data_IF_553147323368
#
_entry.id   IF_553147323368
#
_cell.length_a   1.000
_cell.length_b   1.000
_cell.length_c   1.000
_cell.angle_alpha   90.00
_cell.angle_beta   90.00
_cell.angle_gamma   90.00
#
_symmetry.space_group_name_H-M   'P 1'
#
loop_
_entity.id
_entity.type
_entity.pdbx_description
1 polymer ?
#
# COMPACT_ATOMS: atom_id res chain seq x y z
N UNK A 1 -18.11 -3.23 -1.66
CA UNK A 1 -19.63 -3.30 -2.81
C UNK A 1 -18.75 -3.34 -4.20
N UNK A 2 -18.85 -4.87 -4.71
CA UNK A 2 -18.11 -5.36 -5.69
C UNK A 2 -18.13 -4.53 -7.38
N UNK A 3 -17.58 -5.14 -7.93
CA UNK A 3 -17.99 -4.16 -9.23
C UNK A 3 -19.37 -4.75 -10.46
N UNK A 4 -19.78 -6.02 -9.91
CA UNK A 4 -20.57 -6.75 -10.21
C UNK A 4 -21.92 -5.49 -10.25
N UNK A 5 -21.68 -5.40 -8.43
CA UNK A 5 -23.26 -4.68 -7.84
C UNK A 5 -23.07 -3.10 -8.60
N UNK A 6 -22.03 -2.56 -8.64
CA UNK A 6 -21.92 -1.38 -9.43
C UNK A 6 -22.21 -0.96 -10.43
N UNK A 7 -22.23 -2.05 -11.05
CA UNK A 7 -22.36 -2.00 -12.52
C UNK A 7 -24.01 -2.94 -13.49
N UNK A 8 -23.67 -4.43 -12.56
CA UNK A 8 -25.69 -4.76 -12.55
C UNK A 8 -26.63 -4.40 -12.12
N UNK A 9 -26.39 -3.89 -10.47
CA UNK A 9 -27.07 -4.40 -9.45
C UNK A 9 -27.11 -5.27 -8.63
N UNK A 10 -25.93 -6.41 -9.37
CA UNK A 10 -26.58 -7.90 -8.21
C UNK A 10 -24.94 -8.37 -8.15
N UNK A 11 -24.59 -9.29 -7.31
CA UNK A 11 -23.58 -10.08 -6.83
C UNK A 11 -23.09 -10.55 -8.00
N UNK A 12 -21.94 -10.84 -8.23
CA UNK A 12 -20.97 -12.02 -9.43
C UNK A 12 -22.02 -12.86 -9.60
N UNK A 13 -22.59 -13.49 -8.56
CA UNK A 13 -22.91 -15.02 -8.69
C UNK A 13 -24.26 -15.18 -8.95
N UNK A 14 -24.95 -13.95 -9.02
CA UNK A 14 -26.63 -13.53 -9.04
C UNK A 14 -26.85 -13.21 -10.39
N UNK A 15 -25.33 -13.02 -11.49
CA UNK A 15 -25.38 -12.65 -12.97
C UNK A 15 -26.76 -14.18 -13.40
N UNK A 16 -27.72 -13.42 -14.14
CA UNK A 16 -27.54 -14.51 -15.66
C UNK A 16 -27.16 -13.93 -16.92
N UNK A 17 -27.28 -14.85 -18.04
CA UNK A 17 -27.07 -14.66 -19.05
C UNK A 17 -27.53 -13.66 -19.90
N UNK A 18 -29.61 -13.65 -19.29
CA UNK A 18 -30.33 -12.56 -20.06
C UNK A 18 -29.70 -11.21 -18.89
N UNK A 19 -29.61 -11.25 -17.97
CA UNK A 19 -28.75 -9.91 -17.67
C UNK A 19 -27.63 -9.02 -18.29
N UNK A 20 -27.05 -9.95 -18.88
CA UNK A 20 -25.39 -9.59 -20.11
C UNK A 20 -26.79 -9.46 -21.26
N UNK A 21 -27.57 -9.50 -21.44
CA UNK A 21 -28.38 -9.48 -23.10
C UNK A 21 -28.84 -8.50 -22.73
N UNK A 22 -29.56 -7.86 -21.67
CA UNK A 22 -30.15 -6.91 -21.64
C UNK A 22 -29.73 -5.75 -21.19
N UNK A 23 -28.32 -6.15 -20.77
CA UNK A 23 -27.38 -4.82 -20.55
C UNK A 23 -26.96 -4.13 -21.84
N UNK A 24 -26.63 -4.90 -23.09
CA UNK A 24 -26.37 -4.45 -24.14
C UNK A 24 -27.22 -3.96 -25.40
N UNK A 25 -28.73 -3.96 -24.62
CA UNK A 25 -29.84 -3.57 -25.48
C UNK A 25 -29.49 -1.97 -25.44
N UNK A 26 -28.51 -1.16 -24.67
CA UNK A 26 -28.23 0.49 -24.85
C UNK A 26 -26.72 0.31 -25.00
N UNK A 27 -26.02 0.90 -26.27
CA UNK A 27 -24.92 1.46 -26.33
C UNK A 27 -23.84 1.36 -24.90
N UNK A 28 -22.77 0.73 -24.77
CA UNK A 28 -22.00 0.89 -23.66
C UNK A 28 -20.73 1.40 -24.16
N UNK A 29 -19.90 2.15 -23.35
CA UNK A 29 -18.48 2.08 -23.26
C UNK A 29 -17.89 1.51 -22.53
N UNK A 30 -16.74 1.14 -23.20
CA UNK A 30 -15.71 0.33 -22.18
C UNK A 30 -15.09 1.87 -21.34
N UNK A 31 -14.75 1.37 -20.08
CA UNK A 31 -14.06 2.14 -19.03
C UNK A 31 -12.62 1.28 -18.42
N UNK A 32 -12.18 2.10 -17.57
CA UNK A 32 -10.93 2.05 -16.65
C UNK A 32 -11.07 0.57 -16.33
N UNK A 33 -12.57 0.69 -15.43
CA UNK A 33 -12.74 -0.76 -14.76
C UNK A 33 -13.71 -1.52 -15.82
N UNK A 34 -14.05 -1.39 -16.48
CA UNK A 34 -15.09 -1.97 -17.47
C UNK A 34 -14.67 -2.51 -18.90
N UNK A 35 -14.17 -3.82 -19.39
CA UNK A 35 -14.00 -4.51 -20.70
C UNK A 35 -14.68 -5.06 -21.06
N UNK A 36 -14.94 -5.15 -22.41
CA UNK A 36 -15.64 -6.00 -23.04
C UNK A 36 -14.68 -6.68 -24.27
N UNK A 37 -14.82 -8.44 -24.07
CA UNK A 37 -14.55 -9.01 -25.41
C UNK A 37 -15.38 -9.87 -25.40
N UNK A 38 -15.42 -10.13 -27.28
CA UNK A 38 -16.04 -10.64 -27.95
C UNK A 38 -15.94 -12.34 -28.24
N UNK A 39 -16.85 -13.45 -27.86
CA UNK A 39 -16.55 -14.91 -28.13
C UNK A 39 -15.70 -15.01 -29.41
N UNK A 40 -15.28 -14.24 -30.58
CA UNK A 40 -15.15 -14.45 -31.67
C UNK A 40 -13.78 -14.54 -31.58
N UNK A 41 -13.15 -15.91 -32.57
CA UNK A 41 -11.87 -16.22 -32.39
C UNK A 41 -11.41 -17.44 -31.86
N UNK A 42 -10.53 -18.30 -31.97
CA UNK A 42 -9.51 -19.37 -31.20
C UNK A 42 -10.09 -18.83 -29.89
N UNK A 43 -10.03 -19.87 -29.16
CA UNK A 43 -10.78 -19.57 -27.74
C UNK A 43 -9.26 -19.58 -26.75
N UNK A 44 -8.41 -20.69 -27.59
CA UNK A 44 -6.79 -20.42 -26.51
C UNK A 44 -6.13 -19.00 -26.92
N UNK A 45 -6.20 -18.56 -28.42
CA UNK A 45 -5.79 -17.28 -29.11
C UNK A 45 -6.30 -15.93 -28.25
N UNK A 46 -7.87 -16.15 -27.68
CA UNK A 46 -8.12 -14.73 -27.66
C UNK A 46 -8.33 -15.15 -25.57
N UNK A 47 -8.08 -16.60 -24.93
CA UNK A 47 -7.68 -16.24 -23.78
C UNK A 47 -6.36 -15.78 -23.28
N UNK A 48 -5.18 -16.11 -24.15
CA UNK A 48 -3.61 -15.90 -24.26
C UNK A 48 -3.63 -14.29 -24.50
N UNK A 49 -4.11 -13.88 -25.07
CA UNK A 49 -3.95 -12.46 -25.92
C UNK A 49 -4.66 -10.98 -25.20
N UNK A 50 -6.22 -11.77 -24.97
CA UNK A 50 -6.82 -10.67 -24.88
C UNK A 50 -7.16 -10.44 -23.05
N UNK A 51 -7.66 -12.20 -22.62
CA UNK A 51 -7.93 -12.47 -21.30
C UNK A 51 -7.03 -12.05 -20.52
N UNK A 52 -5.77 -12.98 -20.33
CA UNK A 52 -5.06 -12.61 -19.86
C UNK A 52 -4.27 -11.04 -19.72
N UNK A 53 -4.23 -10.52 -20.95
CA UNK A 53 -3.77 -9.36 -20.82
C UNK A 53 -4.20 -8.15 -20.10
N UNK A 54 -5.75 -8.24 -20.14
CA UNK A 54 -6.75 -7.56 -19.57
C UNK A 54 -6.33 -7.83 -17.76
N UNK A 55 -7.00 -8.80 -17.87
CA UNK A 55 -6.55 -8.76 -16.11
C UNK A 55 -5.54 -8.88 -15.55
N UNK A 56 -4.09 -8.91 -16.55
CA UNK A 56 -2.84 -8.42 -15.62
C UNK A 56 -3.21 -6.93 -15.87
N UNK A 57 -3.36 -6.20 -16.54
CA UNK A 57 -4.04 -4.62 -16.64
C UNK A 57 -4.48 -4.48 -15.02
N UNK A 58 -6.09 -4.89 -14.96
CA UNK A 58 -7.00 -4.57 -14.07
C UNK A 58 -5.88 -5.15 -12.42
N UNK A 59 -5.16 -6.29 -12.01
CA UNK A 59 -4.43 -5.99 -10.89
C UNK A 59 -3.63 -5.13 -10.95
N UNK A 60 -3.01 -4.73 -11.63
CA UNK A 60 -1.70 -3.45 -11.86
C UNK A 60 -2.48 -2.35 -11.38
N UNK A 61 -3.80 -2.23 -12.09
CA UNK A 61 -4.61 -0.80 -11.98
C UNK A 61 -5.41 -0.92 -10.69
N UNK A 62 -6.45 -0.13 -11.34
CA UNK A 62 -7.77 -0.22 -9.73
C UNK A 62 -8.57 -1.09 -9.49
N UNK A 63 -8.43 -2.29 -10.37
CA UNK A 63 -8.77 -3.80 -10.61
C UNK A 63 -10.40 -3.36 -11.78
N UNK A 64 -11.18 -4.17 -11.64
CA UNK A 64 -12.17 -4.38 -13.04
C UNK A 64 -13.46 -5.21 -13.06
N UNK A 65 -13.97 -5.15 -14.10
CA UNK A 65 -14.78 -6.31 -14.83
C UNK A 65 -14.82 -6.59 -16.01
N UNK A 66 -14.63 -7.87 -16.66
CA UNK A 66 -14.28 -8.24 -17.59
C UNK A 66 -15.87 -9.32 -18.28
N UNK A 67 -15.81 -9.23 -19.41
CA UNK A 67 -17.07 -9.63 -19.86
C UNK A 67 -17.09 -10.26 -21.07
N UNK A 68 -16.64 -11.39 -21.12
CA UNK A 68 -15.87 -12.41 -22.53
C UNK A 68 -17.08 -13.20 -22.98
N UNK A 69 -17.12 -12.96 -24.38
CA UNK A 69 -18.58 -13.26 -24.73
C UNK A 69 -19.81 -12.00 -25.35
N UNK A 70 -18.99 -10.56 -25.07
CA UNK A 70 -19.96 -9.25 -25.45
C UNK A 70 -20.16 -9.50 -27.19
N UNK A 71 -20.87 -8.34 -26.81
CA UNK A 71 -20.96 -7.81 -28.24
C UNK A 71 -19.59 -7.17 -29.30
N UNK A 72 -19.20 -7.34 -30.44
CA UNK A 72 -17.87 -6.73 -31.21
C UNK A 72 -18.33 -4.69 -30.76
N UNK A 73 -16.90 -4.71 -30.91
CA UNK A 73 -17.19 -2.79 -30.53
C UNK A 73 -17.50 -2.07 -32.29
N UNK A 74 -18.69 -1.13 -32.20
CA UNK A 74 -18.70 -0.24 -33.14
C UNK A 74 -18.26 0.85 -33.33
N UNK A 75 -17.59 1.23 -34.21
CA UNK A 75 -17.21 3.06 -34.04
C UNK A 75 -18.08 3.38 -35.13
N UNK A 76 -18.83 4.24 -33.91
CA UNK A 76 -19.21 5.83 -34.62
C UNK A 76 -18.80 6.63 -34.91
N UNK A 77 -19.26 6.66 -36.49
CA UNK A 77 -18.78 7.76 -37.49
C UNK A 77 -18.57 9.17 -36.37
N UNK A 78 -17.85 10.25 -37.15
CA UNK A 78 -17.62 11.38 -36.64
C UNK A 78 -16.66 11.27 -34.78
N UNK A 79 -15.89 10.39 -34.64
CA UNK A 79 -14.84 11.03 -33.72
C UNK A 79 -14.95 10.11 -31.98
N UNK A 80 -16.47 9.64 -32.13
CA UNK A 80 -17.29 9.21 -30.84
C UNK A 80 -16.32 7.91 -30.63
N UNK A 81 -15.85 7.93 -28.89
CA UNK A 81 -16.20 6.26 -28.17
C UNK A 81 -16.69 5.60 -29.08
N UNK A 82 -15.54 4.17 -29.20
CA UNK A 82 -16.26 2.92 -29.25
C UNK A 82 -17.52 2.37 -28.67
N UNK A 83 -18.48 1.84 -28.66
CA UNK A 83 -19.73 1.20 -28.24
C UNK A 83 -19.41 -0.05 -28.35
N UNK A 84 -20.18 -0.93 -27.54
CA UNK A 84 -20.82 -2.56 -27.70
C UNK A 84 -22.01 -1.79 -27.47
N UNK A 85 -23.02 -2.49 -28.33
CA UNK A 85 -24.17 -2.98 -28.21
C UNK A 85 -24.87 -3.88 -29.29
N UNK A 86 -26.20 -4.39 -28.79
CA UNK A 86 -26.74 -5.65 -29.26
C UNK A 86 -26.68 -6.86 -29.47
N UNK A 87 -26.41 -7.82 -29.92
CA UNK A 87 -26.43 -9.36 -29.70
C UNK A 87 -24.98 -9.47 -29.49
N UNK A 88 -24.87 -10.57 -28.32
CA UNK A 88 -24.18 -10.95 -27.83
C UNK A 88 -23.45 -12.31 -28.62
N UNK A 89 -21.93 -12.23 -28.48
CA UNK A 89 -21.22 -13.18 -29.31
C UNK A 89 -20.62 -14.30 -28.28
N UNK A 90 -21.30 -15.35 -27.85
CA UNK A 90 -21.03 -15.49 -26.77
C UNK A 90 -20.19 -17.39 -27.27
N UNK A 91 -19.26 -17.50 -26.24
CA UNK A 91 -18.14 -18.93 -26.26
C UNK A 91 -19.21 -20.31 -26.87
N UNK A 92 -19.17 -21.10 -27.83
CA UNK A 92 -19.57 -22.64 -27.79
C UNK A 92 -18.53 -23.79 -27.25
N UNK A 93 -17.45 -23.17 -27.11
CA UNK A 93 -16.66 -24.42 -26.07
C UNK A 93 -16.82 -24.01 -24.66
N UNK A 94 -17.49 -24.61 -23.77
CA UNK A 94 -17.27 -25.26 -22.55
C UNK A 94 -15.89 -24.70 -21.93
N UNK A 95 -15.32 -24.72 -20.76
CA UNK A 95 -14.43 -24.15 -19.56
C UNK A 95 -14.94 -24.37 -18.22
N UNK A 96 -14.77 -24.98 -17.37
CA UNK A 96 -14.65 -24.97 -16.31
C UNK A 96 -14.21 -23.78 -15.40
N UNK A 97 -14.59 -23.13 -14.25
CA UNK A 97 -14.26 -21.90 -13.87
C UNK A 97 -12.88 -22.25 -13.05
N UNK A 98 -12.96 -23.30 -12.39
CA UNK A 98 -11.86 -23.31 -11.86
C UNK A 98 -10.17 -23.85 -12.89
N UNK A 99 -10.66 -24.41 -14.25
CA UNK A 99 -9.53 -24.02 -14.98
C UNK A 99 -9.12 -22.78 -15.54
N UNK A 100 -10.31 -22.16 -15.79
CA UNK A 100 -9.39 -20.93 -16.00
C UNK A 100 -8.72 -19.99 -15.10
N UNK A 101 -9.49 -20.09 -13.73
CA UNK A 101 -8.76 -19.68 -12.69
C UNK A 101 -7.32 -20.22 -12.37
N UNK A 102 -7.12 -21.46 -12.45
CA UNK A 102 -5.83 -21.87 -12.19
C UNK A 102 -4.92 -21.35 -14.04
N UNK A 103 -5.29 -21.63 -14.45
CA UNK A 103 -3.93 -20.94 -16.08
C UNK A 103 -4.08 -19.57 -15.90
N UNK A 104 -5.08 -19.02 -15.48
CA UNK A 104 -4.62 -17.41 -15.23
C UNK A 104 -3.85 -17.40 -13.79
N UNK A 105 -3.47 -18.24 -12.50
CA UNK A 105 -2.81 -18.01 -11.77
C UNK A 105 -1.65 -18.33 -12.05
N UNK A 106 -1.48 -19.50 -13.22
CA UNK A 106 0.09 -20.41 -13.46
C UNK A 106 0.86 -19.33 -14.74
N UNK A 107 -0.30 -18.21 -14.90
CA UNK A 107 0.33 -17.69 -16.16
C UNK A 107 0.85 -15.93 -16.02
N UNK A 108 0.37 -15.02 -14.87
CA UNK A 108 0.82 -14.53 -13.89
C UNK A 108 1.36 -14.33 -12.97
N UNK A 109 2.91 -13.64 -13.02
CA UNK A 109 3.88 -13.78 -11.65
C UNK A 109 3.75 -11.84 -11.81
N UNK A 110 3.84 -11.80 -10.01
CA UNK A 110 3.88 -12.52 -8.72
C UNK A 110 2.19 -12.99 -9.04
N UNK A 111 2.05 -14.61 -8.17
CA UNK A 111 0.52 -14.74 -7.84
C UNK A 111 -0.69 -13.99 -7.49
N UNK A 112 -1.43 -13.63 -8.40
CA UNK A 112 -2.45 -13.18 -8.89
C UNK A 112 -3.56 -13.51 -7.67
N UNK A 113 -3.44 -12.25 -6.69
CA UNK A 113 -5.13 -12.75 -5.63
C UNK A 113 -6.85 -11.15 -6.27
N UNK A 114 -7.44 -12.08 -5.63
CA UNK A 114 -8.49 -11.43 -5.51
C UNK A 114 -9.22 -11.52 -6.80
N UNK A 115 -9.23 -12.59 -7.87
CA UNK A 115 -9.59 -13.20 -8.89
C UNK A 115 -10.90 -13.68 -8.97
N UNK A 116 -11.95 -13.14 -9.54
CA UNK A 116 -13.43 -14.30 -9.37
C UNK A 116 -13.79 -13.89 -10.84
N UNK A 117 -14.58 -15.63 -11.08
CA UNK A 117 -15.29 -15.80 -12.79
C UNK A 117 -16.29 -16.16 -12.32
N UNK A 118 -17.29 -15.98 -13.15
CA UNK A 118 -18.42 -16.98 -13.02
C UNK A 118 -19.04 -17.14 -14.23
N UNK A 119 -19.49 -18.06 -14.67
CA UNK A 119 -20.08 -18.81 -15.92
C UNK A 119 -21.66 -18.94 -16.28
N UNK A 120 -21.73 -18.03 -17.28
CA UNK A 120 -23.62 -18.12 -17.76
C UNK A 120 -23.79 -18.71 -18.82
N UNK A 121 -24.72 -19.36 -18.83
CA UNK A 121 -24.55 -20.36 -20.02
C UNK A 121 -26.10 -19.86 -20.28
N UNK A 122 -26.75 -20.39 -21.62
CA UNK A 122 -27.89 -20.23 -22.22
C UNK A 122 -27.84 -21.56 -23.45
N UNK A 123 -28.46 -22.30 -23.75
CA UNK A 123 -28.79 -22.95 -25.21
C UNK A 123 -26.93 -23.40 -25.59
N UNK A 124 -26.48 -24.04 -24.65
CA UNK A 124 -24.97 -24.31 -24.93
C UNK A 124 -23.97 -23.42 -25.15
N UNK A 125 -24.34 -21.75 -25.42
CA UNK A 125 -23.44 -20.75 -25.72
C UNK A 125 -23.00 -20.87 -23.82
N UNK A 126 -22.12 -20.18 -24.23
CA UNK A 126 -21.31 -19.53 -22.50
C UNK A 126 -20.59 -18.18 -23.32
N UNK A 127 -20.93 -17.28 -21.63
CA UNK A 127 -20.11 -16.47 -21.37
C UNK A 127 -19.06 -16.45 -19.83
N UNK A 128 -18.06 -15.52 -20.23
CA UNK A 128 -17.82 -15.64 -18.72
C UNK A 128 -17.15 -14.24 -18.09
N UNK A 129 -17.85 -13.56 -16.56
CA UNK A 129 -17.97 -12.53 -16.21
C UNK A 129 -16.37 -12.46 -15.15
N UNK A 130 -15.54 -11.93 -15.52
CA UNK A 130 -14.16 -11.86 -14.28
C UNK A 130 -14.20 -10.82 -13.83
N UNK A 131 -14.30 -10.50 -12.43
CA UNK A 131 -14.12 -9.46 -11.31
C UNK A 131 -12.65 -9.30 -10.93
N UNK A 132 -12.42 -8.59 -10.95
CA UNK A 132 -10.36 -8.79 -10.63
C UNK A 132 -10.31 -7.26 -9.38
N UNK A 133 -9.95 -8.00 -8.35
CA UNK A 133 -9.57 -6.93 -7.41
C UNK A 133 -8.47 -6.17 -7.60
N UNK A 134 -8.29 -4.87 -7.58
CA UNK A 134 -6.89 -4.45 -7.39
C UNK A 134 -5.66 -5.18 -6.25
N UNK A 135 -5.16 -5.02 -6.94
CA UNK A 135 -3.72 -6.03 -6.38
C UNK A 135 -2.82 -5.08 -5.20
N UNK A 136 -3.22 -5.84 -4.48
CA UNK A 136 -1.93 -5.63 -3.16
C UNK A 136 -0.77 -5.67 -3.74
N UNK A 137 -0.45 -6.64 -4.33
CA UNK A 137 1.09 -6.93 -4.47
C UNK A 137 1.38 -6.51 -6.39
N UNK A 138 0.98 -5.58 -6.58
CA UNK A 138 1.64 -4.90 -7.85
C UNK A 138 3.23 -4.84 -7.75
N UNK A 139 4.29 -5.04 -9.03
CA UNK A 139 3.60 -5.17 -10.33
C UNK A 139 3.51 -6.92 -10.76
N UNK A 140 2.09 -6.74 -11.37
CA UNK A 140 2.51 -8.65 -12.20
C UNK A 140 2.74 -8.53 -13.19
N UNK A 141 3.07 -9.67 -14.25
CA UNK A 141 3.76 -9.68 -15.11
C UNK A 141 3.22 -10.93 -15.84
N UNK A 142 3.12 -10.62 -17.19
CA UNK A 142 2.40 -11.33 -18.00
C UNK A 142 3.33 -11.46 -19.46
N UNK A 143 3.82 -12.78 -19.44
CA UNK A 143 4.87 -12.99 -20.70
C UNK A 143 5.94 -12.02 -20.75
N UNK A 144 7.02 -11.37 -19.62
CA UNK A 144 7.53 -10.81 -19.65
C UNK A 144 7.26 -9.14 -19.86
N UNK A 145 5.95 -8.80 -19.74
CA UNK A 145 5.34 -7.54 -19.83
C UNK A 145 4.52 -7.05 -18.31
N UNK A 146 4.64 -5.80 -18.09
CA UNK A 146 3.74 -5.56 -16.87
C UNK A 146 2.51 -4.73 -18.06
N UNK A 147 1.55 -4.80 -17.72
CA UNK A 147 0.18 -4.26 -18.18
C UNK A 147 -0.50 -3.27 -17.23
N UNK A 148 -1.27 -2.51 -17.79
CA UNK A 148 -1.73 -1.22 -17.11
C UNK A 148 -2.90 -0.48 -18.22
N UNK A 149 -3.98 -0.44 -17.28
CA UNK A 149 -5.28 0.12 -17.94
C UNK A 149 -5.13 1.50 -17.78
N UNK A 150 -4.86 2.62 -19.16
CA UNK A 150 -4.43 4.06 -19.61
C UNK A 150 -5.74 4.03 -20.47
N UNK A 151 -6.59 4.75 -20.52
CA UNK A 151 -7.71 5.38 -21.26
C UNK A 151 -9.18 4.35 -21.38
N UNK A 152 -9.23 3.63 -20.44
CA UNK A 152 -10.03 2.38 -20.79
C UNK A 152 -9.45 1.14 -22.01
N UNK A 153 -7.60 1.27 -21.60
CA UNK A 153 -7.22 0.43 -22.56
C UNK A 153 -5.71 -0.49 -21.95
N UNK A 154 -5.98 -1.99 -21.81
CA UNK A 154 -4.90 -2.57 -21.84
C UNK A 154 -3.59 -2.18 -22.65
N UNK A 155 -2.65 -1.50 -21.77
CA UNK A 155 -1.44 -1.00 -22.69
C UNK A 155 -0.07 -1.56 -21.87
N UNK A 156 1.06 -1.97 -22.48
CA UNK A 156 2.18 -2.00 -21.81
C UNK A 156 2.67 -0.99 -20.70
N UNK A 157 3.22 -1.05 -19.64
CA UNK A 157 3.19 -0.07 -18.83
C UNK A 157 4.72 0.38 -19.04
N UNK A 158 4.74 1.83 -19.48
CA UNK A 158 6.44 2.22 -19.16
C UNK A 158 6.57 2.17 -18.37
N UNK A 159 8.43 2.59 -18.71
CA UNK A 159 9.63 2.18 -17.71
C UNK A 159 9.07 2.96 -15.98
N UNK A 160 8.84 4.22 -16.39
CA UNK A 160 8.36 4.90 -14.95
C UNK A 160 6.92 4.70 -14.07
N UNK A 161 6.46 4.22 -14.77
CA UNK A 161 5.20 3.55 -14.53
C UNK A 161 5.29 2.29 -13.69
N UNK A 162 6.03 1.09 -14.32
CA UNK A 162 6.36 -0.12 -13.72
C UNK A 162 7.47 -0.03 -11.85
N UNK A 163 8.35 1.63 -12.51
CA UNK A 163 8.98 1.91 -11.56
C UNK A 163 8.13 2.30 -10.51
N UNK A 164 6.91 3.31 -10.66
CA UNK A 164 5.91 3.47 -9.65
C UNK A 164 5.34 2.56 -9.18
N UNK A 165 5.24 1.25 -9.60
CA UNK A 165 4.43 -0.32 -8.97
C UNK A 165 5.09 -0.69 -8.62
N UNK A 166 6.47 -0.78 -8.89
CA UNK A 166 7.33 -1.69 -7.95
C UNK A 166 7.82 -0.67 -6.15
N UNK A 167 7.59 0.59 -6.47
CA UNK A 167 7.68 1.08 -5.20
C UNK A 167 6.69 1.18 -4.60
N UNK A 168 5.38 0.89 -4.81
CA UNK A 168 4.25 0.61 -4.52
C UNK A 168 4.29 1.94 -3.24
N UNK A 169 4.82 2.89 -2.91
CA UNK A 169 4.87 3.94 -1.58
C UNK A 169 3.65 4.43 -1.90
N UNK A 170 2.38 3.74 -1.04
CA UNK A 170 1.49 4.50 -0.35
C UNK A 170 1.54 5.30 0.68
N UNK A 171 2.50 5.15 1.21
CA UNK A 171 3.11 5.30 3.00
C UNK A 171 4.41 6.15 2.92
N UNK A 172 3.98 7.69 3.67
CA UNK A 172 5.67 8.04 3.97
C UNK A 172 6.32 7.29 4.98
N UNK A 173 7.64 7.08 3.88
CA UNK A 173 8.72 6.46 4.89
C UNK A 173 9.21 7.59 5.64
N UNK A 174 8.89 7.57 6.88
CA UNK A 174 9.07 8.61 8.22
C UNK A 174 10.45 7.33 8.63
N UNK A 175 12.06 7.87 8.97
CA UNK A 175 12.57 7.76 9.90
C UNK A 175 12.75 8.85 11.18
N UNK A 176 13.29 8.11 12.10
CA UNK A 176 13.16 8.86 13.46
C UNK A 176 14.57 8.19 14.51
N UNK A 177 15.45 9.29 14.69
CA UNK A 177 16.51 8.96 15.77
C UNK A 177 17.11 9.81 16.67
N UNK A 178 16.90 9.57 17.73
CA UNK A 178 18.02 10.33 19.07
C UNK A 178 19.20 10.41 18.78
N UNK A 179 19.77 12.16 19.27
CA UNK A 179 20.90 12.32 19.13
C UNK A 179 21.88 13.28 20.29
N UNK A 180 21.89 12.41 21.28
CA UNK A 180 22.21 12.83 22.53
C UNK A 180 23.34 13.82 22.97
N UNK A 181 23.14 14.53 23.27
CA UNK A 181 23.74 16.35 23.08
C UNK A 181 24.86 16.83 24.48
N UNK A 182 24.04 16.46 25.35
CA UNK A 182 25.15 17.08 26.33
C UNK A 182 24.53 16.43 27.86
N UNK A 183 25.52 16.01 28.46
CA UNK A 183 24.87 15.61 30.10
C UNK A 183 25.55 16.75 30.86
N UNK A 184 24.93 17.15 31.82
CA UNK A 184 25.04 18.19 33.30
C UNK A 184 25.07 17.42 34.50
N UNK A 185 24.76 17.73 35.22
CA UNK A 185 24.70 18.04 36.82
C UNK A 185 24.22 19.00 37.24
N UNK A 186 23.05 19.26 37.70
CA UNK A 186 22.32 20.33 37.82
C UNK A 186 22.01 19.58 39.39
N UNK A 187 22.63 20.57 40.68
CA UNK A 187 22.07 19.87 42.04
C UNK A 187 22.43 18.63 42.46
N UNK A 188 21.56 18.03 42.39
CA UNK A 188 21.32 16.37 42.65
C UNK A 188 20.77 16.20 42.01
N UNK A 189 20.18 16.44 40.97
CA UNK A 189 19.92 15.65 39.31
C UNK A 189 21.06 15.38 38.32
N UNK A 190 20.71 14.09 37.33
CA UNK A 190 21.48 14.15 36.36
C UNK A 190 20.22 14.64 35.09
N UNK A 191 20.89 15.39 34.40
CA UNK A 191 20.28 16.30 32.92
C UNK A 191 20.57 15.49 31.48
N UNK A 192 20.15 14.76 30.77
CA UNK A 192 20.60 14.68 29.60
C UNK A 192 19.96 15.33 28.84
N UNK A 193 20.32 15.85 27.55
CA UNK A 193 20.12 16.83 26.68
C UNK A 193 20.10 15.74 25.37
N UNK A 194 19.62 15.81 24.51
CA UNK A 194 18.85 15.06 22.97
C UNK A 194 17.87 15.50 22.29
N UNK A 195 18.30 15.28 20.60
CA UNK A 195 17.67 15.86 19.85
C UNK A 195 16.61 14.32 19.99
N UNK A 196 15.13 14.45 19.12
CA UNK A 196 14.67 13.83 18.22
C UNK A 196 14.44 13.87 17.12
N UNK A 197 14.88 13.77 16.07
CA UNK A 197 15.00 14.16 14.36
C UNK A 197 14.44 13.08 13.74
N UNK A 198 13.51 13.50 13.17
CA UNK A 198 12.28 12.73 12.25
C UNK A 198 12.74 13.34 10.32
N UNK A 199 12.96 11.97 10.04
CA UNK A 199 12.78 12.85 8.62
C UNK A 199 12.10 11.78 7.80
N UNK A 200 11.19 12.51 7.03
CA UNK A 200 10.66 11.76 5.38
C UNK A 200 11.15 11.78 4.08
N UNK A 201 11.51 10.11 4.19
CA UNK A 201 12.61 10.38 2.91
C UNK A 201 11.53 10.04 2.01
N UNK A 202 10.23 10.11 1.65
CA UNK A 202 9.23 9.80 0.77
C UNK A 202 9.17 11.48 -0.45
N UNK A 203 9.83 11.29 -1.33
CA UNK A 203 10.36 12.66 -1.91
C UNK A 203 8.90 12.93 -2.38
N UNK A 204 7.65 12.39 -2.60
CA UNK A 204 6.51 12.25 -3.48
C UNK A 204 4.87 12.29 -2.48
N UNK A 205 5.70 11.99 -1.35
CA UNK A 205 4.23 11.64 -0.27
C UNK A 205 4.75 12.51 0.83
N UNK A 206 3.02 12.96 1.26
CA UNK A 206 3.71 14.23 2.38
C UNK A 206 2.99 13.34 3.56
N UNK A 207 3.30 13.08 4.79
CA UNK A 207 2.59 12.93 5.95
C UNK A 207 1.68 14.10 6.28
N UNK A 208 0.56 13.45 6.65
CA UNK A 208 0.03 14.12 7.75
C UNK A 208 -0.41 13.89 8.78
N UNK A 209 -0.56 15.20 10.18
CA UNK A 209 -0.70 14.76 11.32
C UNK A 209 -0.03 13.52 12.04
N UNK A 210 1.38 14.02 12.05
CA UNK A 210 2.78 13.19 12.41
C UNK A 210 2.76 13.49 13.80
N UNK A 211 2.38 12.26 14.22
CA UNK A 211 2.53 11.44 15.98
C UNK A 211 4.03 11.14 15.85
N UNK A 212 3.99 11.48 17.11
CA UNK A 212 5.52 11.40 17.76
C UNK A 212 5.23 11.18 19.11
N UNK A 213 5.68 10.12 19.44
CA UNK A 213 5.67 9.75 21.57
C UNK A 213 6.86 8.77 21.84
N UNK A 214 7.17 9.34 22.67
CA UNK A 214 8.16 8.88 23.60
C UNK A 214 8.25 8.41 25.08
N UNK A 215 9.17 7.55 25.41
CA UNK A 215 8.50 6.86 26.29
C UNK A 215 10.30 6.40 27.01
N UNK A 216 10.08 6.80 28.56
CA UNK A 216 11.13 6.44 29.33
C UNK A 216 11.30 5.55 30.27
N UNK A 217 12.28 4.17 30.90
CA UNK A 217 11.94 3.47 31.68
C UNK A 217 12.46 4.13 33.62
N UNK A 218 12.94 5.28 32.83
CA UNK A 218 14.00 6.09 34.18
C UNK A 218 13.98 7.17 34.09
N UNK A 219 13.91 8.09 34.98
CA UNK A 219 13.73 9.62 34.88
C UNK A 219 12.71 10.40 34.42
N UNK A 220 12.50 11.58 34.42
CA UNK A 220 11.37 12.07 33.58
C UNK A 220 11.73 13.09 32.71
N UNK A 221 11.07 13.46 31.36
CA UNK A 221 11.46 14.22 30.57
C UNK A 221 10.98 15.94 31.18
N UNK A 222 12.00 17.13 31.07
CA UNK A 222 11.85 18.28 31.96
C UNK A 222 10.54 18.96 31.26
N UNK A 223 9.70 18.86 30.52
CA UNK A 223 9.06 19.40 29.27
C UNK A 223 7.66 19.14 29.96
N UNK A 224 7.28 17.80 29.80
CA UNK A 224 6.23 16.71 31.07
C UNK A 224 6.16 16.74 32.29
N UNK A 225 6.93 16.83 32.74
CA UNK A 225 7.52 16.33 34.33
C UNK A 225 7.17 15.06 34.23
N UNK A 226 6.90 13.85 33.42
CA UNK A 226 6.20 12.87 33.24
C UNK A 226 7.51 11.59 32.53
N UNK A 227 7.15 10.56 32.80
CA UNK A 227 7.59 9.55 32.02
C UNK A 227 7.39 9.31 30.55
N UNK A 228 6.97 10.32 29.70
CA UNK A 228 5.99 10.32 28.70
C UNK A 228 6.21 11.57 27.94
N UNK A 229 6.09 11.73 26.74
CA UNK A 229 6.28 12.84 25.87
C UNK A 229 5.92 12.67 24.57
N UNK A 230 4.75 13.98 24.40
CA UNK A 230 4.14 13.33 22.90
C UNK A 230 4.43 15.64 22.19
N UNK A 231 5.38 14.77 20.88
CA UNK A 231 5.72 15.60 19.97
C UNK A 231 4.90 15.62 18.64
N UNK A 232 3.83 15.58 18.93
CA UNK A 232 2.70 15.48 17.63
C UNK A 232 3.08 17.05 16.79
N UNK A 233 2.35 16.83 15.58
CA UNK A 233 2.79 17.67 15.18
C UNK A 233 1.26 17.67 13.67
N UNK A 234 0.69 19.09 13.96
CA UNK A 234 -0.47 19.43 12.77
C UNK A 234 0.17 19.78 11.23
N UNK A 235 1.50 20.38 11.01
CA UNK A 235 1.80 20.70 9.69
C UNK A 235 1.79 19.76 8.93
N UNK A 236 1.73 19.94 7.48
CA UNK A 236 2.37 18.79 6.53
C UNK A 236 3.49 18.59 6.68
N UNK A 237 4.19 17.04 6.78
CA UNK A 237 5.69 16.81 6.87
C UNK A 237 6.46 16.32 5.68
N UNK A 238 6.82 17.06 4.84
CA UNK A 238 7.49 17.02 3.40
C UNK A 238 8.67 16.24 3.78
N UNK A 239 9.23 16.17 2.46
CA UNK A 239 10.43 15.37 2.01
C UNK A 239 11.37 16.75 2.12
N UNK A 240 12.90 16.18 2.97
CA UNK A 240 13.35 17.30 3.18
C UNK A 240 14.71 17.07 4.78
N UNK A 241 14.87 18.31 4.95
CA UNK A 241 16.04 18.74 6.35
C UNK A 241 14.87 17.72 7.39
N UNK A 242 15.72 17.01 8.45
CA UNK A 242 14.68 16.38 9.89
C UNK A 242 14.15 17.80 10.13
N UNK A 243 13.29 17.94 10.95
CA UNK A 243 12.40 18.47 11.69
C UNK A 243 12.80 17.61 13.09
N UNK A 244 13.88 18.00 14.26
CA UNK A 244 14.22 18.75 15.43
C UNK A 244 13.35 19.03 16.87
N UNK A 245 12.88 17.86 17.91
CA UNK A 245 13.14 18.27 18.84
C UNK A 245 14.04 18.29 20.00
N UNK A 246 14.40 19.07 20.57
CA UNK A 246 15.43 19.44 21.79
C UNK A 246 14.66 19.00 22.86
N UNK A 247 14.94 17.63 23.67
CA UNK A 247 14.61 17.47 24.69
C UNK A 247 15.27 17.35 25.80
N UNK A 248 14.78 16.64 27.18
CA UNK A 248 15.73 16.44 28.50
C UNK A 248 15.11 15.45 29.44
N UNK A 249 16.12 14.61 29.45
CA UNK A 249 15.64 13.45 30.36
C UNK A 249 16.30 13.62 31.42
N UNK A 250 15.55 13.86 32.93
CA UNK A 250 16.31 14.66 34.31
C UNK A 250 16.05 13.01 35.24
N UNK A 251 17.08 12.57 35.91
CA UNK A 251 17.33 11.78 36.33
C UNK A 251 17.92 11.85 37.84
N UNK A 252 16.84 11.55 39.19
CA UNK A 252 17.19 11.92 40.54
C UNK A 252 18.30 10.79 40.40
N UNK A 253 19.14 11.85 42.07
CA UNK A 253 20.67 10.97 41.94
C UNK A 253 19.94 9.73 42.96
N UNK A 254 19.04 9.49 43.42
CA UNK A 254 18.76 8.00 43.77
C UNK A 254 18.05 6.76 42.85
N UNK A 255 17.66 7.29 41.74
CA UNK A 255 17.26 6.32 40.35
C UNK A 255 18.20 5.91 39.86
N UNK A 256 19.37 6.68 39.76
CA UNK A 256 20.64 6.08 39.18
C UNK A 256 21.20 5.40 40.37
N UNK A 257 21.53 5.04 42.19
CA UNK A 257 21.76 4.56 42.38
C UNK A 257 21.32 2.65 42.40
N UNK A 258 19.58 3.12 41.86
CA UNK A 258 18.74 1.66 42.15
C UNK A 258 18.60 0.95 40.52
N UNK A 259 19.03 1.75 39.67
CA UNK A 259 19.27 1.34 38.09
C UNK A 259 20.29 2.10 36.84
N UNK A 260 21.25 1.51 36.65
CA UNK A 260 22.40 2.14 35.87
C UNK A 260 21.50 1.56 34.51
N UNK A 261 20.69 1.28 34.37
CA UNK A 261 20.45 0.65 32.68
C UNK A 261 18.74 1.90 32.41
N UNK A 262 18.56 2.65 31.45
CA UNK A 262 17.80 3.35 31.17
C UNK A 262 17.21 2.72 29.32
N UNK A 263 16.16 2.88 29.38
CA UNK A 263 15.26 2.57 28.22
C UNK A 263 14.84 3.68 27.41
N UNK A 264 14.71 4.50 26.49
CA UNK A 264 13.98 4.97 25.94
C UNK A 264 13.71 4.04 24.52
N UNK A 265 11.91 4.30 24.55
CA UNK A 265 10.90 4.26 23.45
C UNK A 265 10.76 5.50 22.74
N UNK A 266 10.89 5.28 21.41
CA UNK A 266 10.24 6.34 20.68
C UNK A 266 8.99 5.28 20.01
N UNK A 267 8.06 5.83 19.60
CA UNK A 267 6.67 5.35 18.66
C UNK A 267 6.31 6.72 17.72
N UNK A 268 6.38 6.25 16.44
CA UNK A 268 6.07 7.33 15.11
C UNK A 268 5.35 7.06 14.12
N UNK A 269 4.67 8.24 13.64
CA UNK A 269 4.01 7.61 12.81
C UNK A 269 2.80 8.67 11.95
N UNK A 270 2.07 8.53 11.33
CA UNK A 270 1.13 9.38 10.83
C UNK A 270 0.00 9.07 9.96
N UNK A 271 -0.96 9.90 9.51
CA UNK A 271 -2.00 9.33 8.67
C UNK A 271 -1.59 8.59 7.32
N UNK A 272 -0.59 8.54 6.87
CA UNK A 272 -0.34 8.58 5.43
C UNK A 272 1.31 7.47 6.17
N UNK A 273 1.61 7.02 7.14
CA UNK A 273 2.62 6.03 7.27
C UNK A 273 2.36 5.23 8.37
N UNK A 274 2.95 4.11 8.51
CA UNK A 274 2.91 2.94 9.28
C UNK A 274 3.46 3.58 10.99
N UNK A 275 2.98 3.26 11.49
CA UNK A 275 3.76 3.23 12.84
C UNK A 275 4.97 2.22 13.23
N UNK A 276 5.97 2.95 13.72
CA UNK A 276 6.96 2.39 13.86
C UNK A 276 7.73 2.64 15.21
N UNK A 277 8.63 1.98 15.48
CA UNK A 277 9.26 2.28 17.13
C UNK A 277 10.83 2.71 17.09
N UNK A 278 11.41 2.87 17.56
CA UNK A 278 13.01 3.41 17.54
C UNK A 278 13.49 3.12 19.28
N UNK A 279 14.22 1.94 19.87
CA UNK A 279 14.57 1.71 21.04
C UNK A 279 16.13 2.05 21.41
N UNK A 280 16.33 2.66 22.33
CA UNK A 280 17.71 2.78 22.90
C UNK A 280 17.89 2.81 24.36
N UNK A 281 18.99 1.56 24.41
CA UNK A 281 19.16 1.14 25.78
C UNK A 281 20.63 1.89 26.49
N UNK A 282 20.52 2.82 27.27
CA UNK A 282 21.64 4.07 27.64
C UNK A 282 22.18 2.70 28.94
N UNK A 283 23.33 2.67 29.19
CA UNK A 283 24.24 2.56 30.48
C UNK A 283 24.62 3.76 31.21
N UNK A 284 24.30 3.86 32.34
CA UNK A 284 23.90 5.24 32.72
C UNK A 284 25.23 4.58 34.38
N UNK A 285 25.92 3.50 34.42
CA UNK A 285 27.05 3.20 35.26
C UNK A 285 27.97 4.49 35.01
N UNK A 286 28.02 5.00 34.26
CA UNK A 286 29.05 6.03 34.33
C UNK A 286 28.74 7.70 35.00
N UNK A 287 27.39 8.01 34.68
CA UNK A 287 26.79 8.92 35.79
C UNK A 287 26.91 9.14 37.30
N UNK A 288 26.65 7.63 37.46
CA UNK A 288 26.78 6.97 39.00
C UNK A 288 27.45 7.19 39.33
N UNK A 289 28.65 6.82 39.10
CA UNK A 289 30.04 6.74 39.27
C UNK A 289 30.59 8.43 39.46
N UNK A 290 29.84 9.14 38.94
CA UNK A 290 29.87 10.61 38.88
C UNK A 290 31.13 11.10 37.96
N UNK A 291 31.03 10.06 36.59
CA UNK A 291 31.63 10.74 35.34
C UNK A 291 30.53 11.56 34.54
N UNK A 292 31.12 13.28 34.59
CA UNK A 292 29.99 13.69 33.60
C UNK A 292 30.73 14.03 31.96
N UNK A 293 31.97 13.96 32.34
CA UNK A 293 32.39 14.05 30.97
C UNK A 293 32.35 13.22 29.91
N UNK A 294 32.10 12.38 29.51
CA UNK A 294 32.04 11.82 28.82
C UNK A 294 30.89 11.98 27.09
N UNK A 295 31.25 11.64 26.19
CA UNK A 295 30.71 11.72 24.99
C UNK A 295 29.40 11.13 25.24
N UNK A 296 27.96 11.62 24.96
CA UNK A 296 27.13 11.72 25.67
C UNK A 296 26.24 9.98 24.92
N UNK A 297 26.74 10.11 23.43
CA UNK A 297 26.44 8.94 22.58
C UNK A 297 27.49 6.88 22.83
N UNK A 298 28.20 7.45 24.08
CA UNK A 298 28.77 6.74 24.35
C UNK A 298 28.51 5.66 25.81
N UNK A 299 26.89 6.75 26.06
CA UNK A 299 26.38 5.63 27.03
C UNK A 299 25.29 4.78 26.02
N UNK A 300 24.84 4.84 24.75
CA UNK A 300 23.86 4.05 23.81
C UNK A 300 25.14 2.38 24.23
N UNK A 301 24.62 1.56 25.18
CA UNK A 301 24.88 -0.02 24.89
C UNK A 301 24.27 -0.49 23.63
N UNK A 302 22.95 -0.37 23.33
CA UNK A 302 21.89 -1.17 22.64
C UNK A 302 21.14 0.30 21.33
N UNK A 303 20.88 0.04 19.92
CA UNK A 303 20.24 0.25 19.70
C UNK A 303 18.95 -0.27 18.23
N UNK A 304 18.15 0.00 17.90
CA UNK A 304 17.22 -0.43 17.33
C UNK A 304 16.43 0.32 16.65
N UNK A 305 16.72 1.28 15.54
CA UNK A 305 16.53 2.13 14.78
C UNK A 305 14.93 1.67 13.82
N UNK A 306 13.89 2.73 14.06
CA UNK A 306 12.89 2.17 12.53
C UNK A 306 12.01 0.71 12.42
N UNK A 307 11.86 0.28 13.55
CA UNK A 307 11.37 -0.84 13.47
C UNK A 307 9.62 -1.20 12.92
N UNK A 308 9.17 -1.58 12.43
CA UNK A 308 7.73 -1.55 12.48
C UNK A 308 6.93 -2.02 13.28
N UNK A 309 5.71 -1.48 14.02
CA UNK A 309 4.87 -2.22 14.97
C UNK A 309 4.12 -3.18 14.30
N UNK A 310 4.16 -4.25 14.53
CA UNK A 310 3.29 -5.49 14.19
C UNK A 310 1.54 -5.31 14.73
#
# INVERSE_FOLDING_TARGET
MSYSERIFGKNLRDLSFDDISTYFQEPREESEILEFKSGHGDFEGVFVNNILRTINAFLNSSGGLLIWGAPKDIVIENGKPKVCVGDLIPLTILKEKDHLINRISSSISYMPIGIRAERLEKDGQYLYVFEVDESASKPHQYNGLYHIRLDGQSKPAPHYIVDALFKQVKFADLECKIDFKLIKKLDEDTVIEFNVNIWNRSKYIIEKSLSVTAFTTMGYFDYSKNDTLNLNQSTPFHYGPPRSFNNQIVFKQIDLFNSTTCKIYLMFGGENSMAKTSQYELDLKPLADGNFDLEPNLLVKESKENTLID
#
